data_IF_952600422429
#
_entry.id   IF_952600422429
#
_cell.length_a   1.000
_cell.length_b   1.000
_cell.length_c   1.000
_cell.angle_alpha   90.00
_cell.angle_beta   90.00
_cell.angle_gamma   90.00
#
_symmetry.space_group_name_H-M   'P 1'
#
loop_
_entity.id
_entity.type
_entity.pdbx_description
1 polymer ?
#
# COMPACT_ATOMS: atom_id res chain seq x y z
N UNK A 1 43.08 8.21 -13.99
CA UNK A 1 42.02 7.83 -14.22
C UNK A 1 41.44 6.21 -14.74
N UNK A 2 40.60 5.40 -14.10
CA UNK A 2 40.87 4.31 -14.41
C UNK A 2 39.78 3.41 -13.35
N UNK A 3 38.29 3.31 -13.34
CA UNK A 3 37.27 2.49 -13.10
C UNK A 3 37.05 2.41 -11.61
N UNK A 4 36.53 3.44 -10.79
CA UNK A 4 35.53 2.97 -10.08
C UNK A 4 34.35 2.55 -10.75
N UNK A 5 33.89 1.06 -10.55
CA UNK A 5 32.31 0.50 -11.13
C UNK A 5 31.40 1.24 -10.23
N UNK A 6 30.93 2.46 -11.14
CA UNK A 6 29.51 2.91 -10.52
C UNK A 6 28.44 1.56 -9.09
N UNK A 7 28.21 2.14 -8.28
CA UNK A 7 27.67 0.98 -7.45
C UNK A 7 26.37 0.72 -8.14
N UNK A 8 26.68 -0.32 -8.33
CA UNK A 8 25.04 -0.68 -9.30
C UNK A 8 24.01 -0.57 -8.73
N UNK A 9 22.85 0.06 -9.26
CA UNK A 9 21.66 0.87 -9.34
C UNK A 9 21.12 0.60 -7.99
N UNK A 10 21.79 1.10 -6.70
CA UNK A 10 20.60 0.83 -5.16
C UNK A 10 19.44 0.47 -5.44
N UNK A 11 19.17 -1.01 -4.80
CA UNK A 11 18.42 -1.65 -5.05
C UNK A 11 16.61 -0.97 -4.56
N UNK A 12 16.88 -0.19 -3.51
CA UNK A 12 16.10 1.19 -3.97
C UNK A 12 15.67 2.10 -4.93
N UNK A 13 16.74 2.69 -5.86
CA UNK A 13 16.14 3.21 -7.24
C UNK A 13 15.23 2.17 -7.75
N UNK A 14 16.19 1.13 -8.14
CA UNK A 14 14.78 0.17 -8.84
C UNK A 14 14.41 -0.39 -8.45
N UNK A 15 13.65 -0.93 -6.89
CA UNK A 15 12.39 -1.19 -6.61
C UNK A 15 11.75 -0.28 -5.62
N UNK A 16 11.66 0.58 -5.40
CA UNK A 16 11.12 2.03 -4.70
C UNK A 16 9.85 1.09 -3.54
N UNK A 17 8.78 0.74 -4.37
CA UNK A 17 7.96 0.44 -4.23
C UNK A 17 8.00 -0.87 -3.07
N UNK A 18 8.83 -1.45 -2.54
CA UNK A 18 9.18 -2.36 -1.89
C UNK A 18 8.78 -1.81 -0.10
N UNK A 19 9.35 -0.06 -0.41
CA UNK A 19 9.15 0.49 0.88
C UNK A 19 8.21 0.80 0.91
N UNK A 20 7.07 1.11 0.18
CA UNK A 20 5.51 1.51 0.02
C UNK A 20 5.08 -0.04 0.62
N UNK A 21 5.59 -0.83 -0.13
CA UNK A 21 4.38 -2.52 0.49
C UNK A 21 4.80 -2.67 2.28
N UNK A 22 6.14 -2.47 2.44
CA UNK A 22 6.57 -2.60 3.47
C UNK A 22 5.85 -1.64 4.76
N UNK A 23 6.28 -0.68 4.23
CA UNK A 23 5.47 0.22 5.83
C UNK A 23 4.05 0.35 5.53
N UNK A 24 2.76 0.02 4.50
CA UNK A 24 1.83 -0.20 4.64
C UNK A 24 1.27 -2.39 5.03
N UNK A 25 2.86 -2.55 5.04
CA UNK A 25 2.14 -3.96 5.93
C UNK A 25 2.45 -4.19 6.81
N UNK A 26 3.90 -3.41 7.59
CA UNK A 26 3.93 -2.67 8.69
C UNK A 26 2.58 -2.00 9.65
N UNK A 27 1.89 -0.78 9.02
CA UNK A 27 0.87 -0.21 9.33
C UNK A 27 -0.13 -1.34 9.21
N UNK A 28 -1.00 -1.89 8.64
CA UNK A 28 -1.79 -2.98 8.43
C UNK A 28 -1.84 -4.21 9.64
N UNK A 29 -0.21 -4.44 10.06
CA UNK A 29 0.13 -5.28 11.00
C UNK A 29 -0.17 -4.86 12.21
N UNK A 30 0.19 -2.98 12.37
CA UNK A 30 0.36 -2.66 14.00
C UNK A 30 -1.47 -2.68 14.29
N UNK A 31 -2.07 -1.82 12.86
CA UNK A 31 -3.63 -1.89 13.28
C UNK A 31 -4.14 -3.49 14.06
N UNK A 32 -3.86 -4.69 13.09
CA UNK A 32 -4.49 -5.87 13.60
C UNK A 32 -4.04 -6.10 14.91
N UNK A 33 -2.42 -5.87 15.68
CA UNK A 33 -2.05 -5.79 16.85
C UNK A 33 -2.87 -5.37 17.63
N UNK A 34 -2.84 -3.99 17.20
CA UNK A 34 -4.05 -3.32 18.03
C UNK A 34 -5.45 -3.46 18.11
N UNK A 35 -6.06 -4.16 17.42
CA UNK A 35 -7.07 -4.54 17.63
C UNK A 35 -7.91 -5.22 18.18
N UNK A 36 -7.15 -5.95 19.44
CA UNK A 36 -7.95 -7.08 21.05
C UNK A 36 -7.89 -5.41 22.08
N UNK A 37 -7.03 -4.82 21.51
CA UNK A 37 -7.17 -3.08 22.92
C UNK A 37 -7.92 -2.17 22.58
N UNK A 38 -8.56 -2.04 20.99
CA UNK A 38 -9.18 -1.10 20.33
C UNK A 38 -10.80 -1.54 20.58
N UNK A 39 -10.95 -2.52 20.37
CA UNK A 39 -12.56 -3.57 20.83
C UNK A 39 -12.53 -3.41 23.02
N UNK A 40 -11.60 -3.44 23.40
CA UNK A 40 -11.76 -3.63 24.92
C UNK A 40 -11.86 -2.49 25.32
N UNK A 41 -11.08 -1.35 24.85
CA UNK A 41 -11.24 0.18 25.10
C UNK A 41 -12.62 0.73 24.60
N UNK A 42 -13.64 0.12 23.49
CA UNK A 42 -14.52 0.90 22.93
C UNK A 42 -15.69 0.67 23.74
N UNK A 43 -15.83 -0.52 24.95
CA UNK A 43 -16.80 -0.55 25.01
C UNK A 43 -18.22 -1.00 24.12
N UNK A 44 -18.30 -1.54 22.93
CA UNK A 44 -19.25 -1.40 22.06
C UNK A 44 -19.46 -3.56 22.20
N UNK A 45 -20.70 -3.74 21.78
CA UNK A 45 -20.62 -5.41 21.26
C UNK A 45 -20.20 -5.62 20.28
N UNK A 46 -19.93 -6.56 20.16
CA UNK A 46 -18.82 -7.83 19.63
C UNK A 46 -18.97 -7.40 18.18
N UNK A 47 -20.09 -7.01 17.39
CA UNK A 47 -20.63 -7.65 16.44
C UNK A 47 -20.03 -5.58 15.37
N UNK A 48 -20.38 -4.57 16.28
CA UNK A 48 -19.95 -3.12 15.86
C UNK A 48 -18.39 -3.33 16.41
N UNK A 49 -17.53 -3.68 16.78
CA UNK A 49 -16.38 -3.84 17.10
C UNK A 49 -15.69 -4.64 15.59
N UNK A 50 -16.32 -5.77 15.27
CA UNK A 50 -15.99 -6.30 14.27
C UNK A 50 -16.06 -5.31 12.80
N UNK A 51 -17.55 -5.11 12.39
CA UNK A 51 -17.44 -3.70 11.88
C UNK A 51 -16.52 -2.48 11.51
N UNK A 52 -16.12 -2.16 12.69
CA UNK A 52 -15.07 -1.39 12.96
C UNK A 52 -14.11 -1.82 11.94
N UNK A 53 -13.63 -2.89 12.70
CA UNK A 53 -12.36 -3.38 11.98
C UNK A 53 -12.31 -3.87 10.43
N UNK A 54 -13.16 -4.30 9.67
CA UNK A 54 -13.37 -4.52 8.60
C UNK A 54 -13.82 -3.14 8.05
N UNK A 55 -14.15 -2.31 8.48
CA UNK A 55 -13.96 -0.92 7.81
C UNK A 55 -12.69 -0.02 7.80
N UNK A 56 -11.50 0.16 9.07
CA UNK A 56 -10.84 0.33 9.01
C UNK A 56 -9.74 -0.22 8.06
N UNK A 57 -10.08 -1.90 8.30
CA UNK A 57 -9.24 -2.04 7.19
C UNK A 57 -9.45 -1.53 5.37
N UNK A 58 -10.89 -1.79 5.15
CA UNK A 58 -11.60 -0.82 3.96
C UNK A 58 -10.35 0.51 3.58
N UNK A 59 -10.93 1.01 4.75
CA UNK A 59 -9.79 2.98 4.31
C UNK A 59 -8.78 2.44 4.54
N UNK A 60 -8.10 1.86 5.03
CA UNK A 60 -6.45 1.56 4.86
C UNK A 60 -6.04 1.17 3.51
N UNK A 61 -6.69 0.54 2.80
CA UNK A 61 -6.23 -0.29 1.34
C UNK A 61 -6.91 0.84 0.71
N UNK A 62 -7.74 1.76 0.64
CA UNK A 62 -8.45 2.74 0.19
C UNK A 62 -7.37 3.75 0.18
N UNK A 63 -6.85 4.06 1.19
CA UNK A 63 -5.76 5.53 1.32
C UNK A 63 -4.71 4.76 0.61
N UNK A 64 -4.35 3.36 0.80
CA UNK A 64 -2.98 2.67 -0.23
C UNK A 64 -3.48 3.33 -1.20
N UNK A 65 -4.24 2.75 -2.08
CA UNK A 65 -4.55 2.97 -3.37
C UNK A 65 -4.78 4.51 -3.96
N UNK A 66 -5.19 5.13 -2.74
CA UNK A 66 -4.68 7.18 -3.28
C UNK A 66 -3.35 7.60 -3.38
N UNK A 67 -2.52 6.16 -2.91
CA UNK A 67 -1.25 6.74 -3.24
C UNK A 67 -0.55 6.86 -5.02
N UNK A 68 0.31 8.27 -4.95
CA UNK A 68 0.98 7.82 -6.16
C UNK A 68 1.74 6.79 -6.86
N UNK A 69 2.59 6.60 -5.66
CA UNK A 69 3.41 5.35 -5.74
C UNK A 69 2.21 4.55 -6.23
N UNK A 70 1.31 4.04 -5.44
CA UNK A 70 0.32 2.74 -5.90
C UNK A 70 -0.08 2.85 -7.19
N UNK A 71 -1.06 3.79 -7.80
CA UNK A 71 -1.20 4.34 -9.16
C UNK A 71 0.19 4.05 -10.21
N UNK A 72 1.45 4.89 -10.05
CA UNK A 72 2.36 4.29 -10.82
C UNK A 72 3.01 2.94 -10.80
N UNK A 73 2.60 2.18 -9.78
CA UNK A 73 3.39 0.34 -9.80
C UNK A 73 1.75 -0.09 -10.40
N UNK A 74 0.94 0.53 -10.05
CA UNK A 74 -0.34 -0.28 -11.22
C UNK A 74 -0.52 0.06 -12.76
N UNK A 75 -0.22 0.96 -12.95
CA UNK A 75 -0.07 1.07 -14.28
C UNK A 75 1.06 0.28 -15.20
N UNK A 76 2.37 0.23 -14.32
CA UNK A 76 3.19 -0.78 -15.23
C UNK A 76 2.66 -1.94 -14.76
N UNK A 77 2.28 -2.68 -13.86
CA UNK A 77 1.94 -4.25 -14.27
C UNK A 77 0.69 -4.49 -14.00
N UNK A 78 -0.14 -3.99 -13.74
CA UNK A 78 -1.70 -4.22 -14.15
C UNK A 78 -2.54 -2.51 -14.35
N UNK A 79 -1.89 -2.39 -15.86
CA UNK A 79 -2.90 -1.60 -15.97
C UNK A 79 -4.09 -1.36 -16.56
N UNK A 80 -5.11 -2.39 -15.94
CA UNK A 80 -6.82 -2.73 -16.14
C UNK A 80 -6.84 -2.38 -14.55
N UNK A 81 -5.94 -1.84 -13.81
CA UNK A 81 -6.73 -1.29 -12.13
C UNK A 81 -5.65 -0.18 -11.93
N UNK A 82 -5.18 0.68 -12.75
CA UNK A 82 -4.79 1.96 -13.22
C UNK A 82 -6.08 2.72 -13.39
N UNK A 83 -5.94 3.99 -12.69
CA UNK A 83 -6.74 5.26 -12.07
C UNK A 83 -6.89 5.75 -13.93
N UNK A 84 -5.95 5.41 -14.24
CA UNK A 84 -6.06 6.72 -15.52
C UNK A 84 -6.22 5.77 -16.70
N UNK A 85 -6.96 5.60 -17.81
CA UNK A 85 -7.55 4.86 -18.56
C UNK A 85 -6.38 4.08 -19.69
N UNK A 86 -5.85 3.17 -20.03
CA UNK A 86 -5.32 2.45 -21.18
C UNK A 86 -5.56 3.91 -22.45
N UNK A 87 -4.58 4.43 -22.52
CA UNK A 87 -5.22 5.39 -23.86
C UNK A 87 -4.98 4.52 -24.95
N UNK A 88 -6.31 3.51 -25.36
CA UNK A 88 -6.38 3.09 -26.59
C UNK A 88 -6.68 3.88 -27.91
N UNK A 89 -5.25 3.46 -28.28
CA UNK A 89 -4.82 4.36 -29.60
C UNK A 89 -4.89 5.49 -29.96
N UNK A 90 -4.09 6.11 -30.56
CA UNK A 90 -3.81 7.26 -31.44
C UNK A 90 -3.08 6.44 -32.86
N UNK A 91 -3.35 6.63 -34.00
CA UNK A 91 -2.38 5.52 -34.76
C UNK A 91 -1.51 5.65 -34.83
#
# INVERSE_FOLDING_TARGET
>A
MGRHSLPEDATQVRYPWRTTVRTVFQLVVGIAAALPMIVAASGLPETAAGVGVALGVAAAITRLMSLPAVNGALAVWLPWLAAEPKERGMP
#
